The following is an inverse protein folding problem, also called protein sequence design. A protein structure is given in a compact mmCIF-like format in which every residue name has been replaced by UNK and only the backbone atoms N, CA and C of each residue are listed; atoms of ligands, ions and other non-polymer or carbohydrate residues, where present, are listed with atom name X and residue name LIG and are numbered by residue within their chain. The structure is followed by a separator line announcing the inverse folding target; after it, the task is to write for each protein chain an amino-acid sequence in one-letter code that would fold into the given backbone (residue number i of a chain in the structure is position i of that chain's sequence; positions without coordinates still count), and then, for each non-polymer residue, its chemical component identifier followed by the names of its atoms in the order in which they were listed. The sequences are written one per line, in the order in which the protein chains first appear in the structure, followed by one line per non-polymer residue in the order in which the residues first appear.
data_IF_457202724959
#
_entry.id   IF_457202724959
#
_cell.length_a   1.000
_cell.length_b   1.000
_cell.length_c   1.000
_cell.angle_alpha   90.00
_cell.angle_beta   90.00
_cell.angle_gamma   90.00
#
_symmetry.space_group_name_H-M   'P 1'
#
loop_
_entity.id
_entity.type
_entity.pdbx_description
1 polymer ?
#
# COMPACT_ATOMS: atom_id res chain seq x y z
N UNK A 1 -8.63 -3.84 -23.86
CA UNK A 1 -7.72 -2.97 -23.65
C UNK A 1 -7.56 -1.83 -22.24
N UNK A 2 -6.87 -2.50 -21.54
CA UNK A 2 -6.66 -1.32 -20.17
C UNK A 2 -6.36 -0.49 -19.79
N UNK A 3 -7.56 0.70 -19.73
CA UNK A 3 -6.39 1.98 -19.29
C UNK A 3 -6.01 2.22 -18.25
N UNK A 4 -4.78 2.23 -18.07
CA UNK A 4 -4.16 3.32 -17.12
C UNK A 4 -3.82 4.36 -17.44
N UNK A 5 -5.06 4.95 -16.33
CA UNK A 5 -4.52 6.64 -15.93
C UNK A 5 -3.32 7.15 -15.22
N UNK A 6 -2.01 7.24 -16.26
CA UNK A 6 -0.83 7.96 -15.72
C UNK A 6 -0.85 9.32 -15.40
N UNK A 7 -1.44 9.26 -14.05
CA UNK A 7 -1.29 10.71 -13.29
C UNK A 7 0.19 10.81 -12.53
N UNK A 8 0.56 12.35 -12.66
CA UNK A 8 1.96 12.52 -12.39
C UNK A 8 1.46 13.56 -11.25
N UNK A 9 2.31 13.38 -10.45
CA UNK A 9 2.85 14.82 -9.46
C UNK A 9 4.57 14.95 -9.20
N UNK A 10 4.68 16.31 -9.44
CA UNK A 10 6.30 16.77 -9.35
C UNK A 10 6.54 17.58 -8.22
N UNK A 11 7.32 17.42 -7.46
CA UNK A 11 8.12 18.42 -6.67
C UNK A 11 9.30 18.05 -6.81
N UNK A 12 10.38 19.77 -6.77
CA UNK A 12 11.81 19.47 -7.01
C UNK A 12 12.40 21.01 -5.89
N UNK A 13 12.98 20.82 -5.21
CA UNK A 13 14.34 21.29 -4.39
C UNK A 13 15.15 21.11 -4.65
N UNK A 14 15.90 22.56 -4.76
CA UNK A 14 17.26 23.07 -5.06
C UNK A 14 18.43 23.42 -3.76
N UNK A 15 19.30 22.83 -3.77
CA UNK A 15 20.31 23.14 -3.04
C UNK A 15 21.47 23.50 -3.06
N UNK A 16 23.08 24.39 -2.87
CA UNK A 16 24.16 24.28 -3.09
C UNK A 16 24.90 23.85 -1.75
N UNK A 17 25.49 22.62 -2.18
CA UNK A 17 26.69 22.42 -1.58
C UNK A 17 28.14 22.91 -1.39
N UNK A 18 28.65 23.26 -0.36
CA UNK A 18 29.97 24.01 -0.20
C UNK A 18 31.02 22.85 0.62
N UNK A 19 31.69 22.25 -0.09
CA UNK A 19 32.44 21.01 0.57
C UNK A 19 33.28 21.90 2.03
N UNK A 20 33.41 21.52 2.75
CA UNK A 20 34.56 21.81 3.40
C UNK A 20 35.93 21.46 2.76
N UNK A 21 37.15 21.22 3.13
CA UNK A 21 38.29 20.80 2.49
C UNK A 21 38.87 19.74 2.61
N UNK A 22 37.51 18.62 2.95
CA UNK A 22 38.05 17.35 2.85
C UNK A 22 38.41 16.77 1.70
N UNK A 23 39.59 16.04 2.20
CA UNK A 23 39.78 15.23 0.64
C UNK A 23 40.03 13.87 0.68
N UNK A 24 38.57 13.01 1.53
CA UNK A 24 38.08 11.81 1.54
C UNK A 24 36.70 12.02 0.43
N UNK A 25 36.60 10.99 -0.33
CA UNK A 25 35.58 11.17 -1.39
C UNK A 25 34.74 10.10 -0.19
N UNK A 26 34.75 9.58 0.58
CA UNK A 26 34.05 8.80 1.05
C UNK A 26 33.02 9.62 2.10
N UNK A 27 33.91 10.79 3.01
CA UNK A 27 33.30 11.33 3.54
C UNK A 27 32.10 13.11 2.58
N UNK A 28 33.19 13.07 1.90
CA UNK A 28 31.86 13.75 0.69
C UNK A 28 30.96 13.46 0.39
N UNK A 29 31.02 11.89 0.06
CA UNK A 29 29.74 11.13 -0.75
C UNK A 29 28.76 11.38 0.45
N UNK A 30 29.11 10.50 1.81
CA UNK A 30 28.28 10.24 2.97
C UNK A 30 27.62 12.02 3.01
N UNK A 31 27.54 13.25 3.25
CA UNK A 31 27.36 14.21 3.76
C UNK A 31 26.17 14.39 3.11
N UNK A 32 26.94 14.42 1.24
CA UNK A 32 25.99 14.97 0.18
C UNK A 32 24.53 13.68 -0.07
N UNK A 33 24.74 12.79 0.42
CA UNK A 33 23.93 11.46 0.58
C UNK A 33 23.02 12.26 1.68
N UNK A 34 23.31 12.35 2.53
CA UNK A 34 22.66 12.56 4.40
C UNK A 34 21.82 14.56 3.36
N UNK A 35 22.40 15.34 2.80
CA UNK A 35 21.61 15.78 2.10
C UNK A 35 20.68 15.94 1.07
N UNK A 36 20.97 14.90 0.37
CA UNK A 36 19.67 14.86 -0.26
C UNK A 36 18.62 13.80 0.32
N UNK A 37 19.07 13.18 0.87
CA UNK A 37 17.90 12.61 1.30
C UNK A 37 17.14 12.31 2.77
N UNK A 38 18.29 13.12 3.58
CA UNK A 38 17.78 13.37 5.05
C UNK A 38 18.58 12.67 6.36
N UNK A 39 18.72 12.74 7.33
CA UNK A 39 19.45 12.14 8.10
C UNK A 39 18.73 11.14 8.79
N UNK A 40 17.45 10.56 8.12
CA UNK A 40 17.37 9.50 8.82
C UNK A 40 16.18 8.88 7.43
N UNK A 41 16.65 8.41 6.38
CA UNK A 41 16.05 8.05 5.08
C UNK A 41 15.37 6.37 5.75
N UNK A 42 14.02 6.47 5.39
CA UNK A 42 13.11 5.57 5.77
C UNK A 42 13.70 3.86 4.73
N UNK A 43 13.81 3.02 5.18
CA UNK A 43 14.05 1.72 4.92
C UNK A 43 12.41 1.28 4.27
N UNK A 44 11.88 1.41 4.80
CA UNK A 44 10.35 0.65 4.66
C UNK A 44 9.11 2.24 4.66
N UNK A 45 8.55 1.84 4.06
CA UNK A 45 6.93 3.06 3.39
C UNK A 45 5.76 2.18 4.02
N UNK A 46 4.70 3.00 4.37
CA UNK A 46 2.99 2.69 4.77
C UNK A 46 2.77 2.82 3.37
N UNK A 47 2.17 1.67 2.83
CA UNK A 47 1.42 1.21 2.20
C UNK A 47 -0.04 1.82 1.89
N UNK A 48 -0.83 1.97 3.13
CA UNK A 48 -1.98 2.77 3.62
C UNK A 48 -1.76 3.35 4.98
N UNK A 49 -2.89 3.61 5.32
CA UNK A 49 -3.32 4.25 6.26
C UNK A 49 -4.28 3.92 7.09
N UNK A 50 -3.78 3.56 8.87
CA UNK A 50 -4.93 3.22 9.37
C UNK A 50 -3.83 2.79 11.03
N UNK A 51 -4.41 1.81 12.34
CA UNK A 51 -3.84 1.31 13.36
C UNK A 51 -2.68 0.24 12.81
N UNK A 52 -2.75 -0.69 11.91
CA UNK A 52 -1.84 -1.37 11.31
C UNK A 52 -1.64 -1.04 9.99
N UNK A 53 -0.69 -0.19 9.76
CA UNK A 53 -0.46 -0.30 8.50
C UNK A 53 0.23 -1.24 7.79
N UNK A 54 -0.06 -1.77 6.22
CA UNK A 54 1.11 -2.94 5.56
C UNK A 54 2.11 -1.62 4.84
N UNK A 55 3.61 -2.37 5.06
CA UNK A 55 4.84 -1.79 5.05
C UNK A 55 5.26 -2.33 3.53
N UNK A 56 5.89 -1.61 2.63
CA UNK A 56 6.87 -1.94 1.53
C UNK A 56 8.45 -1.59 1.51
N UNK A 57 8.89 -2.17 1.31
CA UNK A 57 10.67 -1.64 1.05
C UNK A 57 10.74 -0.96 0.18
N UNK A 58 11.33 0.25 0.35
CA UNK A 58 11.95 1.32 -1.11
C UNK A 58 13.41 0.76 -1.18
N UNK A 59 13.03 0.65 -2.31
CA UNK A 59 14.22 0.21 -3.37
C UNK A 59 15.13 1.70 -3.70
N UNK A 60 16.75 1.24 -3.47
CA UNK A 60 17.57 2.39 -3.70
C UNK A 60 18.52 2.07 -4.78
N UNK A 61 19.05 3.01 -5.66
CA UNK A 61 19.65 2.90 -6.64
C UNK A 61 21.01 4.04 -6.16
N UNK A 62 21.97 3.64 -5.65
CA UNK A 62 23.23 4.12 -5.48
C UNK A 62 24.19 4.37 -6.40
N UNK A 63 24.75 5.98 -6.06
CA UNK A 63 26.12 5.65 -7.53
C UNK A 63 27.19 4.26 -7.29
N UNK A 64 27.68 3.80 -8.27
CA UNK A 64 28.77 3.25 -8.01
C UNK A 64 29.65 3.80 -7.50
N UNK A 65 30.40 3.10 -6.68
CA UNK A 65 31.59 2.94 -5.85
C UNK A 65 32.40 2.14 -6.49
N UNK A 66 34.15 3.15 -7.13
CA UNK A 66 35.44 2.91 -7.35
C UNK A 66 36.57 3.02 -6.07
N UNK A 67 36.80 1.51 -6.43
CA UNK A 67 37.91 2.04 -4.75
C UNK A 67 39.55 2.32 -5.02
N UNK A 68 39.43 2.89 -6.32
CA UNK A 68 40.16 3.35 -6.58
C UNK A 68 40.42 4.68 -6.82
N UNK A 69 39.19 5.67 -6.45
CA UNK A 69 38.77 6.82 -6.25
C UNK A 69 40.14 7.77 -5.60
N UNK A 70 40.61 8.57 -6.19
CA UNK A 70 41.08 10.05 -5.41
C UNK A 70 40.44 11.03 -5.58
N UNK A 71 40.79 12.00 -4.70
CA UNK A 71 40.38 13.27 -4.73
C UNK A 71 40.83 13.95 -6.12
N UNK A 72 41.86 13.56 -6.28
CA UNK A 72 43.09 13.93 -7.51
C UNK A 72 42.32 13.51 -9.07
N UNK A 73 42.01 12.24 -8.92
CA UNK A 73 41.49 11.85 -10.33
C UNK A 73 40.09 12.12 -10.38
N UNK A 74 39.07 12.38 -9.38
CA UNK A 74 37.68 12.66 -9.19
C UNK A 74 36.83 11.90 -8.17
N UNK A 75 36.39 11.94 -7.39
CA UNK A 75 35.39 11.19 -6.63
C UNK A 75 33.84 11.47 -7.61
N UNK A 76 33.45 10.43 -7.80
CA UNK A 76 31.61 10.49 -8.20
C UNK A 76 31.12 10.14 -6.64
N UNK A 77 29.97 11.24 -6.91
CA UNK A 77 29.40 11.79 -5.84
C UNK A 77 27.86 12.31 -6.53
N UNK A 78 26.57 12.09 -5.79
CA UNK A 78 25.15 12.09 -5.99
C UNK A 78 25.80 14.10 -6.32
N UNK A 79 24.68 13.80 -7.22
CA UNK A 79 24.09 15.85 -7.35
C UNK A 79 22.92 15.43 -7.45
N UNK A 80 21.86 14.88 -7.49
CA UNK A 80 20.57 15.15 -7.88
C UNK A 80 19.81 13.39 -7.22
N UNK A 81 18.93 13.13 -6.19
CA UNK A 81 18.04 12.42 -5.95
C UNK A 81 16.62 12.36 -6.46
N UNK A 82 16.41 11.49 -7.70
CA UNK A 82 14.77 11.59 -7.82
C UNK A 82 14.19 9.89 -6.65
N UNK A 83 13.27 10.92 -6.09
CA UNK A 83 12.18 9.62 -5.34
C UNK A 83 11.03 9.62 -6.33
N UNK A 84 10.81 8.39 -6.93
CA UNK A 84 9.53 7.94 -7.45
C UNK A 84 8.89 6.94 -6.72
N UNK A 85 7.53 7.10 -6.17
CA UNK A 85 5.99 7.12 -5.40
C UNK A 85 5.12 6.19 -6.20
N UNK A 86 5.06 4.95 -6.51
CA UNK A 86 4.10 4.15 -7.43
C UNK A 86 3.13 3.98 -5.91
N UNK A 87 1.71 5.00 -6.61
CA UNK A 87 0.74 4.40 -5.88
C UNK A 87 -0.40 3.67 -6.88
N UNK A 88 -1.70 3.15 -6.57
CA UNK A 88 -2.74 3.31 -7.10
C UNK A 88 -4.23 3.11 -6.24
N UNK A 89 -5.42 3.62 -6.46
CA UNK A 89 -6.22 3.20 -6.18
C UNK A 89 -6.80 2.03 -5.87
N UNK A 90 -7.00 1.57 -4.95
CA UNK A 90 -7.78 0.21 -4.38
C UNK A 90 -9.17 -0.38 -4.01
N UNK A 91 -9.83 -1.18 -4.27
CA UNK A 91 -11.24 -1.28 -3.21
C UNK A 91 -12.62 -0.87 -4.67
N UNK A 92 -12.86 -0.63 -3.77
CA UNK A 92 -14.97 -0.30 -4.59
C UNK A 92 -14.77 0.78 -5.62
N UNK A 93 -15.31 1.12 -6.66
CA UNK A 93 -15.14 1.74 -7.54
C UNK A 93 -15.47 3.55 -6.94
N UNK A 94 -16.73 3.20 -6.06
CA UNK A 94 -17.25 4.55 -5.33
C UNK A 94 -16.96 4.70 -3.97
N UNK A 95 -15.91 4.03 -3.72
CA UNK A 95 -14.83 4.23 -2.25
C UNK A 95 -13.46 3.48 -2.52
N UNK A 96 -12.70 4.84 -3.37
CA UNK A 96 -11.31 4.30 -3.65
C UNK A 96 -10.42 4.41 -2.53
N UNK A 97 -9.68 3.96 -2.12
CA UNK A 97 -8.84 4.07 -1.04
C UNK A 97 -7.29 3.83 -2.41
N UNK A 98 -6.67 4.99 -1.78
CA UNK A 98 -5.20 5.12 -2.15
C UNK A 98 -4.02 4.53 -1.09
N UNK A 99 -3.46 3.56 -2.05
CA UNK A 99 -2.47 2.35 -1.69
C UNK A 99 -0.83 2.85 -2.84
N UNK A 100 -0.14 3.21 -1.60
CA UNK A 100 1.38 3.31 -2.32
C UNK A 100 1.72 1.43 -2.34
N UNK A 101 2.33 1.25 -3.53
CA UNK A 101 2.40 0.22 -4.19
C UNK A 101 4.21 0.04 -3.80
N UNK A 102 4.63 0.67 -3.82
CA UNK A 102 6.41 1.22 -3.41
C UNK A 102 6.99 2.58 -3.81
N UNK A 103 7.88 2.51 -3.16
CA UNK A 103 9.03 4.01 -3.43
C UNK A 103 10.22 3.05 -4.12
N UNK A 104 10.99 3.82 -5.18
CA UNK A 104 12.48 3.89 -5.53
C UNK A 104 13.01 5.04 -5.42
N UNK A 105 14.45 5.25 -4.76
CA UNK A 105 15.37 6.31 -4.92
C UNK A 105 15.96 6.07 -5.93
N UNK A 106 16.55 7.41 -6.76
CA UNK A 106 17.69 6.97 -7.88
C UNK A 106 18.43 7.83 -7.53
N UNK A 107 19.66 7.93 -7.31
CA UNK A 107 20.51 9.16 -7.51
C UNK A 107 20.98 8.97 -8.91
N UNK A 108 21.49 10.35 -9.21
CA UNK A 108 22.43 10.95 -10.52
C UNK A 108 23.71 11.04 -9.80
N UNK A 109 24.74 10.88 -10.37
CA UNK A 109 26.24 11.11 -10.16
C UNK A 109 26.89 11.71 -10.95
N UNK A 110 28.10 12.43 -10.52
CA UNK A 110 28.98 13.17 -11.69
C UNK A 110 30.39 12.63 -10.59
N UNK A 111 31.12 12.96 -11.49
CA UNK A 111 32.93 13.11 -11.11
C UNK A 111 33.16 14.46 -10.78
N UNK A 112 33.39 14.58 -9.81
CA UNK A 112 33.89 15.46 -9.04
C UNK A 112 35.26 15.90 -8.64
N UNK A 113 36.28 16.26 -8.87
CA UNK A 113 38.15 16.84 -7.99
C UNK A 113 37.60 17.39 -6.65
N UNK A 114 38.67 17.03 -6.27
CA UNK A 114 38.67 17.73 -4.53
C UNK A 114 39.98 18.92 -4.87
N UNK A 115 39.87 19.69 -3.71
CA UNK A 115 38.46 20.74 -3.32
C UNK A 115 37.81 20.85 -4.88
N UNK A 116 36.58 20.64 -4.59
CA UNK A 116 35.62 21.49 -5.86
C UNK A 116 35.62 23.05 -5.90
N UNK A 117 36.31 23.16 -7.07
CA UNK A 117 36.40 24.63 -7.62
C UNK A 117 35.24 25.61 -7.79
N UNK A 118 34.11 25.01 -7.54
CA UNK A 118 32.59 25.60 -7.64
C UNK A 118 31.92 24.63 -6.38
N UNK A 119 31.00 25.71 -6.30
CA UNK A 119 29.48 24.99 -5.27
C UNK A 119 28.74 23.48 -5.90
N UNK A 120 29.00 22.65 -5.27
CA UNK A 120 27.68 21.68 -6.25
C UNK A 120 26.56 21.87 -6.29
N UNK A 121 26.13 22.12 -7.24
CA UNK A 121 24.39 21.85 -6.70
C UNK A 121 23.66 20.55 -6.57
N UNK A 122 22.99 20.33 -6.06
CA UNK A 122 22.12 19.49 -5.64
C UNK A 122 20.74 19.30 -5.75
N UNK A 123 19.78 18.47 -6.31
CA UNK A 123 18.70 18.41 -6.77
C UNK A 123 17.51 17.50 -6.27
N UNK A 124 16.90 17.66 -5.46
CA UNK A 124 15.64 16.72 -4.67
C UNK A 124 14.49 16.86 -6.00
N UNK A 125 14.14 15.38 -6.63
CA UNK A 125 12.79 15.40 -7.10
C UNK A 125 12.15 14.33 -6.42
N UNK A 126 10.75 14.16 -6.60
CA UNK A 126 9.51 13.49 -6.15
C UNK A 126 8.97 13.44 -6.88
N UNK A 127 8.51 12.45 -6.93
CA UNK A 127 7.60 12.02 -8.05
C UNK A 127 6.75 11.00 -7.53
N UNK A 128 4.97 11.47 -7.67
CA UNK A 128 3.97 10.74 -7.76
C UNK A 128 3.20 10.13 -8.83
N UNK A 129 3.53 8.33 -9.11
CA UNK A 129 2.90 7.96 -10.23
C UNK A 129 1.40 7.24 -10.37
N UNK A 130 0.52 7.53 -10.66
CA UNK A 130 -0.65 6.76 -10.65
C UNK A 130 -0.50 5.57 -11.68
N UNK A 131 -1.12 4.54 -10.79
CA UNK A 131 -0.67 2.81 -11.60
C UNK A 131 -2.19 2.15 -11.61
N UNK A 132 -3.17 3.14 -11.24
CA UNK A 132 -4.54 3.01 -11.30
C UNK A 132 -5.15 1.92 -12.60
N UNK A 133 -5.73 0.76 -12.56
CA UNK A 133 -6.31 -0.17 -13.57
C UNK A 133 -7.84 0.15 -13.62
N UNK A 134 -8.84 0.33 -14.49
CA UNK A 134 -9.95 0.67 -14.01
C UNK A 134 -10.49 -0.58 -14.89
N UNK A 135 -11.31 -1.29 -14.73
CA UNK A 135 -11.92 -2.65 -15.59
C UNK A 135 -12.78 -1.90 -17.22
N UNK A 136 -13.12 -2.52 -18.01
CA UNK A 136 -13.99 -2.05 -18.92
C UNK A 136 -15.17 -1.62 -19.15
N UNK A 137 -15.52 -0.66 -19.98
CA UNK A 137 -17.09 -0.93 -19.89
C UNK A 137 -17.95 -1.30 -20.98
N UNK A 138 -18.76 -2.18 -20.68
CA UNK A 138 -20.22 -2.02 -19.53
C UNK A 138 -19.21 -2.52 -18.32
N UNK A 139 -19.15 -1.92 -17.31
CA UNK A 139 -18.44 -2.75 -16.43
C UNK A 139 -19.40 -3.34 -15.49
N UNK A 140 -19.20 -4.81 -15.86
CA UNK A 140 -20.86 -5.89 -16.58
C UNK A 140 -21.67 -5.28 -16.59
N UNK A 141 -22.49 -5.13 -17.92
CA UNK A 141 -24.16 -5.13 -17.80
C UNK A 141 -24.59 -5.82 -16.80
N UNK A 142 -25.52 -5.42 -15.80
CA UNK A 142 -26.22 -6.03 -14.49
C UNK A 142 -27.00 -6.96 -15.47
N UNK A 143 -26.64 -8.51 -15.01
CA UNK A 143 -27.40 -9.40 -15.45
C UNK A 143 -28.56 -9.64 -14.28
N UNK A 144 -29.57 -10.66 -15.27
CA UNK A 144 -30.85 -10.84 -14.35
C UNK A 144 -30.86 -11.21 -12.88
N UNK A 145 -29.48 -12.19 -13.19
CA UNK A 145 -29.67 -13.08 -11.45
C UNK A 145 -28.33 -12.25 -10.57
N UNK A 146 -28.20 -11.09 -10.79
CA UNK A 146 -27.43 -9.68 -9.91
C UNK A 146 -28.10 -9.75 -9.01
N UNK A 147 -28.35 -9.76 -7.67
CA UNK A 147 -28.38 -9.27 -6.62
C UNK A 147 -27.83 -8.02 -6.57
N UNK A 148 -28.42 -6.52 -6.88
CA UNK A 148 -28.31 -5.91 -6.28
C UNK A 148 -27.54 -5.53 -5.20
N UNK A 149 -26.72 -4.82 -4.31
CA UNK A 149 -26.10 -4.44 -3.06
C UNK A 149 -27.45 -3.82 -2.23
N UNK A 150 -28.50 -3.25 -2.69
CA UNK A 150 -29.63 -2.78 -2.44
C UNK A 150 -30.15 -3.36 -1.06
N UNK A 151 -29.16 -4.51 -0.48
CA UNK A 151 -29.74 -4.97 0.78
C UNK A 151 -29.81 -3.40 2.36
N UNK A 152 -28.82 -2.51 1.75
CA UNK A 152 -28.93 -1.21 2.68
C UNK A 152 -29.77 -0.37 3.32
N UNK A 153 -31.03 -0.42 2.56
CA UNK A 153 -32.37 0.22 3.01
C UNK A 153 -33.58 -0.80 3.30
N UNK A 154 -33.78 -2.03 3.24
CA UNK A 154 -34.70 -2.55 3.81
C UNK A 154 -34.30 -2.99 5.09
N UNK A 155 -34.85 -2.41 6.05
CA UNK A 155 -35.27 -3.22 7.38
C UNK A 155 -36.20 -4.68 7.29
N UNK A 156 -35.36 -5.63 7.62
CA UNK A 156 -35.25 -7.00 7.30
C UNK A 156 -36.87 -7.49 6.64
N UNK A 157 -36.48 -7.34 5.32
CA UNK A 157 -37.34 -8.88 4.67
C UNK A 157 -37.20 -9.94 4.47
N UNK A 158 -35.72 -10.30 5.44
CA UNK A 158 -36.16 -11.57 5.61
C UNK A 158 -36.86 -12.22 6.80
N UNK A 159 -38.14 -11.48 7.02
CA UNK A 159 -38.58 -12.03 8.31
C UNK A 159 -40.22 -12.35 7.53
N UNK A 160 -40.62 -12.70 6.69
CA UNK A 160 -41.50 -12.77 5.78
C UNK A 160 -41.65 -14.20 4.59
N UNK A 161 -40.74 -14.76 4.41
CA UNK A 161 -41.06 -16.15 3.74
C UNK A 161 -42.00 -17.06 4.58
N UNK A 162 -43.17 -16.53 5.07
CA UNK A 162 -44.09 -17.96 5.69
C UNK A 162 -44.52 -17.95 4.34
N UNK A 163 -44.17 -18.80 3.58
CA UNK A 163 -44.70 -19.20 2.67
C UNK A 163 -46.34 -20.10 3.11
N UNK A 164 -47.72 -19.93 3.45
CA UNK A 164 -48.54 -20.86 3.61
C UNK A 164 -49.17 -20.58 1.99
N UNK A 165 -49.12 -22.11 1.70
CA UNK A 165 -50.15 -22.03 0.62
C UNK A 165 -51.44 -22.73 1.01
N UNK A 166 -52.16 -21.96 0.84
CA UNK A 166 -53.70 -22.22 1.39
C UNK A 166 -53.93 -22.81 -0.93
N UNK A 167 -54.03 -24.34 -0.44
CA UNK A 167 -55.20 -24.69 -0.98
C UNK A 167 -55.15 -25.88 -1.35
N UNK A 168 -55.90 -27.37 -0.59
CA UNK A 168 -55.80 -28.30 -1.18
C UNK A 168 -56.34 -29.54 0.03
N UNK A 169 -57.67 -29.82 0.13
CA UNK A 169 -58.10 -31.22 0.37
C UNK A 169 -57.49 -32.21 1.21
N UNK A 170 -58.24 -32.12 2.74
CA UNK A 170 -58.61 -32.97 3.22
C UNK A 170 -57.46 -34.86 3.25
N UNK A 171 -56.76 -34.71 3.99
CA UNK A 171 -56.89 -36.19 5.48
C UNK A 171 -55.83 -36.23 6.03
N UNK A 172 -56.16 -35.92 7.43
CA UNK A 172 -55.69 -36.03 8.99
C UNK A 172 -55.44 -37.38 9.06
N UNK A 173 -54.15 -37.83 9.10
CA UNK A 173 -53.76 -39.04 9.75
C UNK A 173 -52.22 -38.91 10.34
N UNK A 174 -51.78 -38.46 11.37
CA UNK A 174 -50.39 -38.39 12.01
C UNK A 174 -49.96 -39.49 12.85
N UNK A 175 -49.14 -40.69 12.27
CA UNK A 175 -49.19 -41.69 12.98
C UNK A 175 -48.26 -41.34 13.73
N UNK A 176 -47.86 -41.22 15.15
CA UNK A 176 -46.82 -40.98 15.94
C UNK A 176 -46.34 -42.45 16.42
N UNK A 177 -45.36 -42.67 16.22
CA UNK A 177 -44.32 -43.67 16.18
C UNK A 177 -42.68 -43.14 17.17
N UNK A 178 -42.60 -43.87 18.37
CA UNK A 178 -41.71 -44.08 19.78
C UNK A 178 -40.18 -43.60 18.45
N UNK A 179 -39.59 -43.14 19.79
CA UNK A 179 -38.57 -43.43 21.27
C UNK A 179 -37.52 -42.46 20.96
N UNK A 180 -37.52 -42.46 22.66
CA UNK A 180 -36.38 -42.36 23.63
C UNK A 180 -35.16 -41.57 23.05
N UNK A 181 -34.82 -40.31 23.84
CA UNK A 181 -33.89 -40.44 24.40
C UNK A 181 -33.61 -39.94 25.94
N UNK A 182 -33.14 -40.85 27.12
CA UNK A 182 -32.35 -40.48 28.18
C UNK A 182 -31.15 -40.40 27.70
N UNK A 183 -30.56 -38.79 28.42
CA UNK A 183 -29.24 -39.13 29.23
C UNK A 183 -29.47 -37.83 30.13
N UNK A 184 -29.08 -37.87 31.63
CA UNK A 184 -28.59 -37.53 32.38
C UNK A 184 -28.03 -36.18 32.74
N UNK A 185 -28.74 -35.42 34.09
CA UNK A 185 -27.74 -34.24 34.12
C UNK A 185 -28.50 -34.87 36.06
N UNK A 186 -27.46 -35.00 36.40
CA UNK A 186 -26.94 -34.12 37.75
C UNK A 186 -27.63 -33.62 39.11
N UNK A 187 -27.88 -34.02 40.03
CA UNK A 187 -27.51 -33.21 41.35
C UNK A 187 -27.02 -33.98 42.47
N UNK A 188 -25.87 -34.29 42.47
CA UNK A 188 -25.54 -34.48 43.81
C UNK A 188 -25.36 -33.30 44.73
N UNK A 189 -25.82 -33.57 45.82
CA UNK A 189 -25.42 -32.17 46.79
C UNK A 189 -26.04 -32.81 47.94
N UNK A 190 -24.95 -33.84 48.91
CA UNK A 190 -24.82 -34.36 50.24
C UNK A 190 -25.51 -33.24 51.14
N UNK A 191 -25.89 -34.05 52.55
CA UNK A 191 -26.01 -33.50 54.05
C UNK A 191 -27.54 -33.41 54.46
N UNK A 192 -27.03 -34.29 55.13
CA UNK A 192 -28.02 -34.44 56.54
C UNK A 192 -27.49 -35.44 57.37
N UNK A 193 -27.18 -34.90 58.49
CA UNK A 193 -26.91 -36.05 60.07
C UNK A 193 -28.61 -36.62 60.74
#
# INVERSE_FOLDING_TARGET
MVSVIHSFTRHVTFCVFFSSPSSDCSELRSQIYGILQGLAPPDVIAMNSGSQPAWTRVVTQDCPVSLQETCESGCVLPNALSIRVLWARQGLLDLPQNYILGAKYIFQCQTVKCPPSSPISLTTEVTFADTTVYPEPPRGAPQPDWKFPFGFFTRGAAQLDGHVVTNGGAAQKVTWSLTLFTVVLRTGLEFFT
#
